data_IF_822311852353
#
_entry.id   IF_822311852353
#
_cell.length_a   1.000
_cell.length_b   1.000
_cell.length_c   1.000
_cell.angle_alpha   90.00
_cell.angle_beta   90.00
_cell.angle_gamma   90.00
#
_symmetry.space_group_name_H-M   'P 1'
#
loop_
_entity.id
_entity.type
_entity.pdbx_description
1 polymer ?
#
# COMPACT_ATOMS: atom_id res chain seq x y z
N UNK A 1 64.85 47.60 24.37
CA UNK A 1 64.22 46.20 24.30
C UNK A 1 63.52 46.07 25.02
N UNK A 2 62.03 46.21 25.23
CA UNK A 2 61.18 44.49 25.04
C UNK A 2 59.75 44.37 24.57
N UNK A 3 59.78 43.46 24.04
CA UNK A 3 58.88 42.54 23.99
C UNK A 3 57.62 43.17 23.59
N UNK A 4 57.39 42.27 22.26
CA UNK A 4 55.75 42.11 21.40
C UNK A 4 54.79 41.14 21.94
N UNK A 5 54.09 41.88 22.43
CA UNK A 5 52.77 40.58 22.86
C UNK A 5 52.03 40.16 21.89
N UNK A 6 52.20 38.81 21.81
CA UNK A 6 51.44 37.95 20.80
C UNK A 6 49.99 37.85 21.32
N UNK A 7 49.18 38.41 20.76
CA UNK A 7 47.69 37.95 21.00
C UNK A 7 46.89 36.82 20.20
N UNK A 8 47.39 35.63 21.07
CA UNK A 8 46.66 34.50 20.42
C UNK A 8 45.14 34.86 20.37
N UNK A 9 45.20 34.22 18.96
CA UNK A 9 43.48 34.09 18.84
C UNK A 9 42.76 33.05 19.30
N UNK A 10 41.79 33.53 19.75
CA UNK A 10 40.96 31.99 20.82
C UNK A 10 39.35 32.25 19.92
N UNK A 11 39.35 31.92 18.69
CA UNK A 11 37.97 31.72 17.77
C UNK A 11 37.95 30.23 17.75
N UNK A 12 38.18 28.95 18.68
CA UNK A 12 37.92 27.91 18.49
C UNK A 12 36.97 27.70 19.21
N UNK A 13 35.34 27.51 18.15
CA UNK A 13 34.35 27.45 18.92
C UNK A 13 34.34 26.21 19.94
N UNK A 14 34.21 26.01 21.33
CA UNK A 14 34.07 24.94 22.35
C UNK A 14 33.22 24.13 21.89
N UNK A 15 32.78 22.91 20.39
CA UNK A 15 32.51 22.19 20.44
C UNK A 15 32.18 21.15 21.41
N UNK A 16 30.68 21.36 21.89
CA UNK A 16 30.20 20.73 22.71
C UNK A 16 29.69 19.08 21.90
N UNK A 17 30.22 17.99 22.45
CA UNK A 17 29.81 17.16 22.02
C UNK A 17 28.80 15.97 22.41
N UNK A 18 28.42 16.57 23.19
CA UNK A 18 27.06 16.17 23.86
C UNK A 18 26.09 16.79 22.74
N UNK A 19 25.75 17.94 22.45
CA UNK A 19 25.23 18.29 21.97
C UNK A 19 24.91 17.89 20.20
N UNK A 20 26.23 17.78 20.03
CA UNK A 20 26.19 17.22 18.63
C UNK A 20 26.00 15.68 18.62
N UNK A 21 26.30 14.91 19.51
CA UNK A 21 25.42 13.39 19.97
C UNK A 21 23.79 13.55 20.10
N UNK A 22 23.18 14.41 21.03
CA UNK A 22 21.73 14.65 20.67
C UNK A 22 21.00 14.98 19.72
N UNK A 23 22.15 15.52 19.13
CA UNK A 23 21.60 16.56 17.50
C UNK A 23 21.46 15.00 16.20
N UNK A 24 22.41 14.02 16.29
CA UNK A 24 22.73 12.92 15.90
C UNK A 24 21.51 11.66 16.36
N UNK A 25 21.23 11.67 17.43
CA UNK A 25 19.86 10.97 17.93
C UNK A 25 18.79 10.91 17.88
N UNK A 26 18.85 12.74 17.66
CA UNK A 26 17.29 13.25 17.02
C UNK A 26 17.11 13.21 15.53
N UNK A 27 18.11 13.22 14.85
CA UNK A 27 18.21 13.06 13.23
C UNK A 27 18.09 11.86 13.03
N UNK A 28 18.39 10.81 14.01
CA UNK A 28 18.46 9.33 13.66
C UNK A 28 17.02 8.72 14.00
N UNK A 29 16.47 9.29 15.21
CA UNK A 29 14.82 9.18 15.32
C UNK A 29 14.10 9.59 14.36
N UNK A 30 14.40 10.69 13.58
CA UNK A 30 13.56 11.53 12.50
C UNK A 30 13.54 10.42 11.28
N UNK A 31 14.97 9.85 10.62
CA UNK A 31 15.18 9.18 9.84
C UNK A 31 14.08 7.68 10.18
N UNK A 32 14.52 7.15 11.01
CA UNK A 32 13.57 6.13 11.81
C UNK A 32 12.20 6.50 11.32
N UNK A 33 11.72 7.08 11.90
CA UNK A 33 10.36 7.93 11.99
C UNK A 33 9.64 8.12 10.59
N UNK A 34 10.47 8.23 10.04
CA UNK A 34 10.24 8.89 8.30
C UNK A 34 10.17 7.18 7.43
N UNK A 35 10.79 6.31 7.68
CA UNK A 35 11.31 5.04 7.12
C UNK A 35 10.21 4.26 7.62
N UNK A 36 10.09 4.32 8.87
CA UNK A 36 8.92 3.39 9.08
C UNK A 36 7.14 4.22 9.07
N UNK A 37 7.05 5.51 8.91
CA UNK A 37 5.92 5.78 8.33
C UNK A 37 5.16 5.81 10.11
N UNK A 38 6.03 6.03 10.99
CA UNK A 38 5.24 6.08 12.11
C UNK A 38 4.19 6.84 12.35
N UNK A 39 4.48 8.84 11.69
CA UNK A 39 3.60 9.87 11.38
C UNK A 39 2.30 9.13 10.99
N UNK A 40 2.24 8.26 10.03
CA UNK A 40 1.08 7.93 9.09
C UNK A 40 0.50 7.10 10.28
N UNK A 41 0.91 6.12 11.21
CA UNK A 41 0.44 5.08 11.68
C UNK A 41 -0.09 5.73 12.85
N UNK A 42 0.38 6.94 13.74
CA UNK A 42 -0.35 7.43 14.97
C UNK A 42 -1.28 8.35 14.10
N UNK A 43 -1.24 9.22 13.49
CA UNK A 43 -2.29 9.85 12.68
C UNK A 43 -3.27 8.93 12.29
N UNK A 44 -3.24 8.38 11.51
CA UNK A 44 -4.26 7.30 11.59
C UNK A 44 -5.51 6.72 12.60
N UNK A 45 -4.46 6.17 13.37
CA UNK A 45 -4.90 5.31 15.01
C UNK A 45 -5.54 6.47 15.54
N UNK A 46 -5.00 7.78 15.82
CA UNK A 46 -5.92 8.62 16.36
C UNK A 46 -6.74 8.74 15.60
N UNK A 47 -6.75 9.27 14.63
CA UNK A 47 -8.33 9.59 13.50
C UNK A 47 -9.20 8.49 13.73
N UNK A 48 -8.39 7.21 13.38
CA UNK A 48 -9.93 6.47 13.90
C UNK A 48 -10.59 5.74 15.44
N UNK A 49 -9.67 5.90 16.28
CA UNK A 49 -9.93 6.08 17.77
C UNK A 49 -11.13 6.89 18.30
N UNK A 50 -10.91 8.67 17.58
CA UNK A 50 -11.92 9.46 17.43
C UNK A 50 -12.97 9.37 17.00
N UNK A 51 -12.95 9.00 15.81
CA UNK A 51 -14.04 8.72 14.60
C UNK A 51 -15.28 7.67 14.78
N UNK A 52 -14.29 6.38 15.36
CA UNK A 52 -15.24 5.09 15.71
C UNK A 52 -16.72 5.52 16.47
N UNK A 53 -17.06 6.20 16.70
CA UNK A 53 -18.68 6.67 17.98
C UNK A 53 -19.61 6.72 16.11
N UNK A 54 -19.50 7.08 15.51
CA UNK A 54 -19.85 8.04 14.27
C UNK A 54 -19.87 6.78 12.87
N UNK A 55 -19.35 6.30 12.37
CA UNK A 55 -19.04 4.78 11.72
C UNK A 55 -19.84 3.93 11.57
N UNK A 56 -20.20 3.38 12.30
CA UNK A 56 -21.54 2.08 12.78
C UNK A 56 -22.35 1.84 12.04
N UNK A 57 -22.93 3.28 11.95
CA UNK A 57 -24.28 3.14 11.50
C UNK A 57 -24.60 3.55 10.10
N UNK A 58 -23.03 3.51 9.16
CA UNK A 58 -22.75 4.36 7.79
C UNK A 58 -22.14 3.33 6.69
N UNK A 59 -21.47 2.53 7.07
CA UNK A 59 -20.11 1.54 6.69
C UNK A 59 -19.98 0.23 7.10
N UNK A 60 -19.41 -0.46 6.35
CA UNK A 60 -18.55 -1.58 6.54
C UNK A 60 -18.17 -2.19 8.09
N UNK A 61 -18.51 -2.26 9.17
CA UNK A 61 -17.43 -2.29 10.41
C UNK A 61 -16.45 -3.28 10.22
N UNK A 62 -15.92 -2.60 9.59
CA UNK A 62 -13.91 -3.23 9.33
C UNK A 62 -13.57 -4.34 10.65
N UNK A 63 -13.93 -3.46 11.87
CA UNK A 63 -12.80 -4.06 13.17
C UNK A 63 -12.69 -5.57 13.18
N UNK A 64 -13.92 -5.75 13.20
CA UNK A 64 -14.44 -7.63 13.61
C UNK A 64 -13.76 -8.03 12.26
N UNK A 65 -13.35 -8.08 11.19
CA UNK A 65 -12.94 -8.47 10.09
C UNK A 65 -11.31 -9.40 10.74
N UNK A 66 -11.26 -10.46 10.52
CA UNK A 66 -9.97 -11.12 10.71
C UNK A 66 -9.87 -11.97 9.27
N UNK A 67 -8.99 -12.15 8.82
CA UNK A 67 -7.80 -12.63 7.97
C UNK A 67 -8.08 -13.95 8.22
N UNK A 68 -8.94 -14.97 7.43
CA UNK A 68 -9.07 -16.07 7.23
C UNK A 68 -8.00 -16.97 6.51
N UNK A 69 -7.29 -16.37 5.49
CA UNK A 69 -6.91 -16.97 4.31
C UNK A 69 -5.80 -16.09 3.92
N UNK A 70 -4.43 -16.44 4.55
CA UNK A 70 -3.29 -15.56 4.48
C UNK A 70 -2.60 -15.75 3.53
N UNK A 71 -1.99 -15.18 2.40
CA UNK A 71 -1.11 -15.66 1.76
C UNK A 71 -1.12 -16.58 0.61
N UNK A 72 -2.65 -17.71 0.42
CA UNK A 72 -3.21 -18.43 -0.34
C UNK A 72 -1.94 -17.91 -1.26
N UNK A 73 -1.13 -19.23 -1.62
CA UNK A 73 -1.07 -18.96 -3.24
C UNK A 73 -1.80 -19.25 -4.46
N UNK A 74 -1.94 -18.73 -5.63
CA UNK A 74 -2.79 -18.96 -6.84
C UNK A 74 -1.83 -19.81 -7.69
N UNK A 75 -1.54 -20.83 -7.53
CA UNK A 75 -0.11 -21.43 -8.55
C UNK A 75 -0.38 -21.46 -10.13
N UNK A 76 -1.87 -21.11 -10.75
CA UNK A 76 -1.61 -20.35 -12.33
C UNK A 76 -1.10 -19.05 -12.30
N UNK A 77 -1.06 -18.23 -11.15
CA UNK A 77 -0.54 -17.20 -11.19
C UNK A 77 0.95 -16.55 -10.55
N UNK A 78 2.11 -16.75 -11.13
CA UNK A 78 3.49 -16.44 -10.93
C UNK A 78 3.70 -15.19 -10.26
N UNK A 79 3.46 -14.40 -10.44
CA UNK A 79 3.47 -12.59 -10.12
C UNK A 79 2.37 -11.59 -10.78
N UNK A 80 2.53 -11.04 -10.45
CA UNK A 80 1.72 -9.68 -10.73
C UNK A 80 0.06 -9.81 -10.84
N UNK A 81 -0.75 -10.72 -9.73
CA UNK A 81 -1.74 -10.30 -9.50
C UNK A 81 -2.03 -9.65 -8.92
N UNK A 82 -3.17 -8.24 -9.24
CA UNK A 82 -2.84 -7.02 -9.03
C UNK A 82 -4.85 -6.53 -8.49
N UNK A 83 -5.77 -7.65 -9.04
CA UNK A 83 -7.06 -7.52 -8.46
C UNK A 83 -7.98 -8.65 -8.25
N UNK A 84 -9.03 -8.53 -7.50
CA UNK A 84 -9.97 -9.67 -7.52
C UNK A 84 -10.77 -9.48 -7.09
N UNK A 85 -12.33 -10.17 -7.68
CA UNK A 85 -13.59 -9.44 -7.30
C UNK A 85 -14.37 -11.18 -7.00
N UNK A 86 -15.58 -10.99 -6.04
CA UNK A 86 -16.24 -12.11 -6.05
C UNK A 86 -17.48 -12.35 -7.19
N UNK A 87 -17.74 -13.09 -8.10
CA UNK A 87 -19.28 -13.60 -8.58
C UNK A 87 -20.16 -14.10 -8.28
N UNK A 88 -21.15 -13.41 -7.58
CA UNK A 88 -21.49 -14.46 -6.65
C UNK A 88 -22.53 -15.18 -7.24
N UNK A 89 -22.92 -15.25 -8.71
CA UNK A 89 -23.91 -16.26 -9.67
C UNK A 89 -23.08 -17.24 -9.62
N UNK A 90 -21.91 -17.34 -10.51
CA UNK A 90 -20.89 -17.87 -10.38
C UNK A 90 -20.17 -18.86 -9.40
N UNK A 91 -20.24 -18.46 -7.94
CA UNK A 91 -19.80 -18.84 -7.26
C UNK A 91 -18.17 -19.06 -7.33
N UNK A 92 -17.34 -17.87 -7.76
CA UNK A 92 -16.35 -17.94 -8.58
C UNK A 92 -15.32 -16.84 -8.01
N UNK A 93 -14.19 -16.75 -8.50
CA UNK A 93 -13.37 -14.92 -8.18
C UNK A 93 -13.29 -15.07 -9.54
N UNK A 94 -13.24 -13.80 -9.75
CA UNK A 94 -12.48 -12.95 -11.02
C UNK A 94 -11.35 -12.78 -10.25
N UNK A 95 -10.04 -12.69 -11.29
CA UNK A 95 -8.49 -11.59 -10.79
C UNK A 95 -8.52 -11.52 -12.19
N UNK A 96 -7.33 -10.19 -11.57
CA UNK A 96 -6.83 -9.52 -12.99
C UNK A 96 -5.47 -9.99 -12.69
N UNK A 97 -4.25 -10.36 -13.62
CA UNK A 97 -2.71 -9.75 -13.87
C UNK A 97 -2.34 -8.87 -14.89
N UNK A 98 -1.49 -8.08 -14.30
CA UNK A 98 -1.02 -7.34 -14.88
C UNK A 98 -0.29 -7.26 -15.95
N UNK A 99 0.86 -8.45 -15.90
CA UNK A 99 1.89 -8.53 -17.16
C UNK A 99 1.77 -10.37 -17.21
N UNK A 100 1.66 -10.75 -18.55
CA UNK A 100 0.71 -10.28 -18.98
C UNK A 100 -0.64 -9.79 -18.61
N UNK A 101 -1.25 -8.78 -19.23
CA UNK A 101 -2.89 -8.46 -19.35
C UNK A 101 -3.80 -9.55 -19.34
N UNK A 102 -4.04 -9.88 -18.15
CA UNK A 102 -5.03 -11.35 -18.29
C UNK A 102 -6.21 -11.62 -17.17
N UNK A 103 -7.75 -11.75 -17.48
CA UNK A 103 -8.32 -12.24 -16.49
C UNK A 103 -8.36 -13.50 -16.40
N UNK A 104 -8.50 -13.92 -15.07
CA UNK A 104 -8.24 -15.43 -14.60
C UNK A 104 -9.83 -15.42 -13.11
N UNK A 105 -10.11 -17.06 -14.41
CA UNK A 105 -10.99 -17.51 -13.25
C UNK A 105 -10.73 -18.46 -12.12
N UNK A 106 -10.92 -18.15 -11.00
CA UNK A 106 -10.71 -19.12 -9.76
C UNK A 106 -12.16 -19.57 -8.83
N UNK A 107 -11.89 -21.08 -8.39
CA UNK A 107 -12.61 -21.26 -7.68
C UNK A 107 -12.58 -20.46 -6.55
N UNK A 108 -13.09 -20.43 -5.42
CA UNK A 108 -13.50 -19.87 -3.77
C UNK A 108 -12.10 -20.69 -2.99
N UNK A 109 -11.11 -21.40 -3.82
CA UNK A 109 -10.04 -21.62 -3.11
C UNK A 109 -8.79 -21.68 -3.35
N UNK A 110 -9.35 -20.79 -4.52
CA UNK A 110 -7.59 -20.24 -5.07
C UNK A 110 -7.81 -20.93 -6.29
N UNK A 111 -7.81 -22.20 -6.67
CA UNK A 111 -7.36 -22.98 -8.01
C UNK A 111 -8.04 -22.37 -9.45
N UNK A 112 -7.15 -22.78 -10.14
CA UNK A 112 -7.74 -22.33 -11.84
C UNK A 112 -9.04 -22.77 -11.97
N UNK A 113 -9.59 -22.03 -12.95
CA UNK A 113 -10.31 -22.57 -13.63
C UNK A 113 -10.52 -22.33 -15.13
N UNK A 114 -10.57 -20.83 -15.23
CA UNK A 114 -9.90 -20.34 -16.91
C UNK A 114 -8.96 -19.12 -17.01
N UNK A 115 -8.61 -18.80 -18.33
CA UNK A 115 -8.05 -17.73 -18.68
C UNK A 115 -8.16 -16.98 -19.81
N UNK A 116 -8.65 -15.34 -19.64
CA UNK A 116 -8.92 -14.67 -21.06
C UNK A 116 -8.03 -13.84 -21.09
N UNK A 117 -6.82 -13.92 -22.43
CA UNK A 117 -6.65 -12.23 -22.56
C UNK A 117 -7.39 -11.29 -22.98
N UNK A 118 -6.63 -10.28 -21.72
CA UNK A 118 -7.32 -8.76 -21.66
C UNK A 118 -6.62 -7.96 -23.01
N UNK A 119 -7.03 -8.47 -24.64
CA UNK A 119 -6.03 -7.47 -25.82
C UNK A 119 -6.90 -6.06 -25.85
N UNK A 120 -5.92 -5.23 -26.03
CA UNK A 120 -5.64 -3.83 -25.98
C UNK A 120 -5.70 -3.14 -24.58
N UNK A 121 -5.54 -4.16 -23.40
CA UNK A 121 -5.26 -3.43 -22.07
C UNK A 121 -3.55 -3.35 -21.73
N UNK A 122 -3.00 -2.48 -20.96
CA UNK A 122 -1.76 -2.03 -20.49
C UNK A 122 -1.59 -2.04 -19.38
N UNK A 123 -2.40 -1.84 -18.43
CA UNK A 123 -2.12 -1.33 -16.90
C UNK A 123 -3.48 -2.18 -16.26
N UNK A 124 -3.57 -3.10 -16.29
CA UNK A 124 -4.72 -3.50 -15.23
C UNK A 124 -4.32 -3.74 -13.70
N UNK A 125 -4.95 -2.67 -12.92
CA UNK A 125 -4.90 -3.04 -11.53
C UNK A 125 -6.01 -3.65 -10.43
N UNK A 126 -7.41 -3.27 -11.07
CA UNK A 126 -8.62 -3.69 -10.83
C UNK A 126 -9.63 -4.17 -11.27
N UNK A 127 -10.24 -4.95 -10.87
CA UNK A 127 -11.71 -5.60 -10.93
C UNK A 127 -12.54 -6.08 -10.00
N UNK A 128 -13.75 -5.67 -10.76
CA UNK A 128 -15.21 -5.37 -9.48
C UNK A 128 -16.06 -6.16 -10.69
N UNK A 129 -17.27 -7.36 -9.71
CA UNK A 129 -18.50 -7.57 -10.53
C UNK A 129 -19.18 -6.81 -10.53
N UNK A 130 -19.86 -6.30 -11.44
CA UNK A 130 -21.15 -5.44 -11.33
C UNK A 130 -22.62 -6.34 -11.60
N UNK A 131 -22.30 -6.98 -11.45
CA UNK A 131 -23.70 -7.83 -11.59
C UNK A 131 -23.64 -8.51 -13.03
N UNK A 132 -24.81 -9.36 -13.26
CA UNK A 132 -25.43 -9.57 -14.82
C UNK A 132 -24.56 -9.77 -15.86
N UNK A 133 -23.48 -10.40 -15.51
CA UNK A 133 -22.39 -10.66 -16.01
C UNK A 133 -21.23 -10.04 -16.63
N UNK A 134 -21.10 -8.77 -16.02
CA UNK A 134 -20.42 -7.47 -16.53
C UNK A 134 -19.34 -7.54 -15.33
N UNK A 135 -18.53 -7.18 -15.84
CA UNK A 135 -16.96 -6.45 -14.95
C UNK A 135 -16.61 -5.26 -15.06
N UNK A 136 -16.16 -4.58 -14.59
CA UNK A 136 -15.46 -3.15 -14.46
C UNK A 136 -14.23 -3.65 -14.50
N UNK A 137 -13.14 -3.24 -15.47
CA UNK A 137 -11.57 -3.53 -15.08
C UNK A 137 -11.35 -1.53 -15.11
N UNK A 138 -10.47 -1.74 -14.13
CA UNK A 138 -9.59 -0.32 -13.74
C UNK A 138 -7.99 -0.25 -14.62
N UNK A 139 -7.68 0.38 -15.60
CA UNK A 139 -6.44 1.06 -15.93
C UNK A 139 -5.93 1.71 -15.60
N UNK A 140 -4.25 1.69 -14.77
CA UNK A 140 -3.58 2.43 -14.08
C UNK A 140 -3.41 4.04 -14.83
N UNK A 141 -2.44 3.53 -15.77
CA UNK A 141 -1.73 4.45 -16.83
C UNK A 141 -3.03 4.84 -17.81
N UNK A 142 -3.96 4.85 -18.36
CA UNK A 142 -5.06 5.17 -18.79
C UNK A 142 -5.94 5.80 -18.26
N UNK A 143 -5.97 5.59 -17.12
CA UNK A 143 -6.80 6.56 -15.96
C UNK A 143 -7.93 6.11 -16.46
N UNK A 144 -8.74 4.64 -16.88
CA UNK A 144 -9.46 4.52 -17.35
C UNK A 144 -10.75 3.36 -16.87
N UNK A 145 -11.83 3.05 -16.67
CA UNK A 145 -12.51 2.35 -16.27
C UNK A 145 -13.48 1.38 -17.75
N UNK A 146 -13.04 0.07 -17.73
CA UNK A 146 -13.68 -0.52 -19.08
C UNK A 146 -14.60 -1.68 -18.77
N UNK A 147 -16.04 -1.24 -19.18
CA UNK A 147 -16.88 -2.31 -18.68
C UNK A 147 -16.34 -4.14 -20.02
N UNK A 148 -16.60 -5.04 -19.58
CA UNK A 148 -16.66 -6.02 -20.50
C UNK A 148 -17.55 -6.97 -19.55
N UNK A 149 -18.06 -7.98 -20.19
CA UNK A 149 -18.44 -9.49 -20.24
C UNK A 149 -18.00 -10.14 -19.20
N UNK A 150 -18.21 -10.66 -18.34
CA UNK A 150 -17.47 -11.64 -17.12
C UNK A 150 -18.33 -13.26 -17.84
#
# INVERSE_FOLDING_TARGET
>A
MPSVTELRPQWLLGTRPRAWALGLLGAGLLYAAATFHLDERVFYGLKSAWHENSWETRSLWLPEYQVRVEAQPVASVVNNLSGLTFDERRKQLWAVVNNPEELVALDLNGNFLARYPLKGFTDVEAVTYLGDNLLAVAEERSQSVVILPG
#
